data_IF_798320459535
#
_entry.id   IF_798320459535
#
_cell.length_a   1.000
_cell.length_b   1.000
_cell.length_c   1.000
_cell.angle_alpha   90.00
_cell.angle_beta   90.00
_cell.angle_gamma   90.00
#
_symmetry.space_group_name_H-M   'P 1'
#
loop_
_entity.id
_entity.type
_entity.pdbx_description
1 polymer ?
#
# COMPACT_ATOMS: atom_id res chain seq x y z
N UNK A 1 23.77 -2.07 -9.57
CA UNK A 1 22.69 -2.72 -8.77
C UNK A 1 21.92 -3.95 -8.76
N UNK A 2 21.96 -4.71 -8.65
CA UNK A 2 21.59 -6.19 -8.77
C UNK A 2 20.23 -6.18 -8.66
N UNK A 3 19.41 -6.97 -9.79
CA UNK A 3 18.11 -7.35 -9.08
C UNK A 3 17.57 -8.85 -9.10
N UNK A 4 16.85 -9.07 -8.20
CA UNK A 4 16.58 -11.00 -7.79
C UNK A 4 15.27 -10.56 -7.25
N UNK A 5 14.63 -11.63 -8.06
CA UNK A 5 13.60 -12.30 -7.96
C UNK A 5 13.00 -12.75 -6.72
N UNK A 6 12.06 -12.79 -6.04
CA UNK A 6 11.10 -13.12 -5.32
C UNK A 6 11.74 -12.52 -3.82
N UNK A 7 11.22 -13.34 -2.15
CA UNK A 7 11.41 -12.74 -1.11
C UNK A 7 12.54 -12.07 -0.96
N UNK A 8 13.20 -10.77 -0.32
CA UNK A 8 14.67 -10.69 0.01
C UNK A 8 15.09 -11.43 1.09
N UNK A 9 16.41 -11.97 1.81
CA UNK A 9 16.61 -12.90 2.38
C UNK A 9 16.65 -12.26 3.93
N UNK A 10 17.21 -11.07 3.82
CA UNK A 10 17.12 -10.16 4.54
C UNK A 10 16.60 -9.04 4.02
N UNK A 11 15.59 -8.66 5.82
CA UNK A 11 14.69 -7.21 5.75
C UNK A 11 15.87 -6.30 5.77
N UNK A 12 15.48 -4.92 6.00
CA UNK A 12 15.96 -3.55 6.35
C UNK A 12 15.97 -4.22 7.94
N UNK A 13 16.57 -3.54 8.58
CA UNK A 13 16.69 -3.50 9.97
C UNK A 13 16.36 -2.27 11.05
N UNK A 14 15.49 -2.14 11.61
CA UNK A 14 15.16 -0.85 12.86
C UNK A 14 16.34 -0.96 13.98
N UNK A 15 16.08 0.46 14.39
CA UNK A 15 16.32 0.44 15.84
C UNK A 15 15.27 0.01 16.68
N UNK A 16 14.87 0.01 18.03
CA UNK A 16 14.23 -0.58 18.60
C UNK A 16 13.60 0.80 19.35
N UNK A 17 13.86 2.00 19.83
CA UNK A 17 13.62 3.24 19.69
C UNK A 17 13.29 4.21 18.55
N UNK A 18 12.02 4.75 17.87
CA UNK A 18 11.66 5.43 17.00
C UNK A 18 11.71 5.29 15.65
N UNK A 19 12.21 3.54 15.43
CA UNK A 19 12.12 2.31 14.11
C UNK A 19 13.05 3.26 13.36
N UNK A 20 13.86 4.06 13.74
CA UNK A 20 14.85 4.74 12.93
C UNK A 20 15.60 3.69 12.22
N UNK A 21 15.91 3.66 10.76
CA UNK A 21 16.70 2.78 10.03
C UNK A 21 18.02 2.88 10.23
N UNK A 22 18.34 1.49 10.81
CA UNK A 22 19.78 0.65 11.22
C UNK A 22 20.86 0.81 10.32
N UNK A 23 21.67 2.02 9.75
CA UNK A 23 22.84 2.03 8.79
C UNK A 23 23.81 1.81 10.12
N UNK A 24 24.43 0.19 9.43
CA UNK A 24 25.31 -0.50 9.84
C UNK A 24 26.26 0.44 9.30
N UNK A 25 26.84 1.61 9.78
CA UNK A 25 28.33 2.08 9.13
C UNK A 25 29.93 1.66 9.75
N UNK A 26 29.21 0.71 10.49
CA UNK A 26 31.02 0.10 10.90
C UNK A 26 30.23 -1.22 11.43
N UNK A 27 31.45 -2.06 10.65
CA UNK A 27 31.50 -3.74 10.42
C UNK A 27 30.49 -4.34 9.54
N UNK A 28 30.88 -4.42 8.11
CA UNK A 28 30.48 -5.92 7.56
C UNK A 28 30.49 -6.72 7.99
N UNK A 29 29.24 -7.14 8.55
CA UNK A 29 28.72 -8.89 9.55
C UNK A 29 28.56 -9.48 8.03
N UNK A 30 29.07 -10.51 7.70
CA UNK A 30 28.88 -11.54 6.80
C UNK A 30 27.73 -12.44 6.37
N UNK A 31 26.96 -10.95 5.96
CA UNK A 31 25.47 -11.41 5.71
C UNK A 31 25.36 -11.09 4.08
N UNK A 32 24.17 -11.57 3.33
CA UNK A 32 23.98 -10.35 2.18
C UNK A 32 23.00 -9.48 2.49
N UNK A 33 23.46 -8.61 1.93
CA UNK A 33 23.35 -6.96 2.39
C UNK A 33 21.62 -6.76 1.85
N UNK A 34 21.23 -6.03 3.05
CA UNK A 34 19.81 -5.85 2.83
C UNK A 34 19.38 -5.07 1.74
N UNK A 35 17.71 -5.01 1.08
CA UNK A 35 17.90 -4.31 0.22
C UNK A 35 18.01 -2.94 -0.02
N UNK A 36 18.27 -2.57 -1.02
CA UNK A 36 17.82 -0.85 -1.31
C UNK A 36 16.51 -0.76 -2.08
N UNK A 37 15.86 -1.04 -2.73
CA UNK A 37 14.52 -1.29 -2.89
C UNK A 37 13.86 -2.61 -3.44
N UNK A 38 12.35 -2.99 -3.08
CA UNK A 38 11.82 -3.78 -3.20
C UNK A 38 10.53 -3.19 -4.11
N UNK A 39 10.64 -4.66 -5.07
CA UNK A 39 9.40 -4.48 -6.03
C UNK A 39 8.00 -5.14 -5.92
N UNK A 40 7.33 -4.55 -5.66
CA UNK A 40 5.88 -5.41 -5.89
C UNK A 40 4.77 -5.05 -7.33
N UNK A 41 5.19 -6.73 -8.23
CA UNK A 41 4.32 -6.46 -8.89
C UNK A 41 2.86 -6.99 -9.10
N UNK A 42 2.10 -6.13 -9.97
CA UNK A 42 0.11 -6.93 -9.58
C UNK A 42 0.12 -6.91 -11.42
N UNK A 43 -0.46 -7.86 -11.86
CA UNK A 43 -1.17 -7.95 -13.09
C UNK A 43 -2.20 -7.11 -13.62
N UNK A 44 -3.02 -7.48 -12.16
CA UNK A 44 -4.18 -6.11 -12.10
C UNK A 44 -4.22 -4.82 -11.82
N UNK A 45 -2.71 -4.59 -11.54
CA UNK A 45 -2.91 -3.04 -11.40
C UNK A 45 -2.71 -2.85 -9.07
N UNK A 46 -2.34 -1.62 -8.92
CA UNK A 46 -2.93 -1.03 -7.49
C UNK A 46 -4.07 -0.01 -7.63
N UNK A 47 -4.69 -0.13 -6.56
CA UNK A 47 -5.77 0.57 -6.43
C UNK A 47 -5.32 1.89 -6.54
N UNK A 48 -4.25 2.73 -6.44
CA UNK A 48 -4.26 3.77 -6.61
C UNK A 48 -3.83 4.15 -7.97
N UNK A 49 -3.05 3.15 -8.95
CA UNK A 49 -3.08 2.98 -10.04
C UNK A 49 -4.33 3.17 -11.67
N UNK A 50 -5.27 2.79 -10.38
CA UNK A 50 -6.65 2.13 -11.37
C UNK A 50 -7.48 4.02 -11.25
N UNK A 51 -6.83 4.56 -10.33
CA UNK A 51 -7.84 5.84 -9.97
C UNK A 51 -6.94 7.03 -10.17
N UNK A 52 -5.85 7.37 -10.45
CA UNK A 52 -4.92 7.88 -11.51
C UNK A 52 -5.68 8.38 -13.22
N UNK A 53 -5.19 9.45 -13.37
CA UNK A 53 -4.90 9.98 -14.88
C UNK A 53 -4.09 9.67 -15.85
N UNK A 54 -3.39 8.64 -15.19
CA UNK A 54 -1.84 7.83 -15.65
C UNK A 54 -2.08 6.05 -15.00
N UNK A 55 -2.07 5.49 -16.01
CA UNK A 55 -1.70 3.81 -15.26
C UNK A 55 -0.76 3.85 -15.02
N UNK A 56 -0.24 4.02 -14.18
CA UNK A 56 1.29 3.50 -13.53
C UNK A 56 1.17 2.40 -13.82
N UNK A 57 2.36 1.99 -14.18
CA UNK A 57 2.60 0.61 -14.45
C UNK A 57 2.55 -0.42 -13.20
N UNK A 58 2.64 -1.67 -13.62
CA UNK A 58 1.71 -2.89 -12.13
C UNK A 58 2.77 -2.87 -11.11
N UNK A 59 3.81 -1.88 -11.44
CA UNK A 59 4.85 -2.20 -10.30
C UNK A 59 4.81 -1.08 -8.82
N UNK A 60 5.12 -1.53 -7.81
CA UNK A 60 5.42 -0.64 -6.86
C UNK A 60 6.44 -0.96 -5.79
N UNK A 61 7.09 0.18 -6.18
CA UNK A 61 8.14 0.58 -5.89
C UNK A 61 8.44 0.68 -3.77
N UNK A 62 9.07 -0.17 -3.22
CA UNK A 62 8.94 -0.04 -1.88
C UNK A 62 10.26 -0.20 -1.21
N UNK A 63 10.85 1.60 -0.40
CA UNK A 63 11.80 1.20 0.19
C UNK A 63 12.06 1.42 1.81
N UNK A 64 12.71 1.11 2.40
CA UNK A 64 13.05 1.13 3.98
C UNK A 64 12.26 2.42 4.56
N UNK A 65 12.14 3.30 4.31
CA UNK A 65 10.92 4.16 5.15
C UNK A 65 9.26 3.50 4.39
N UNK A 66 8.77 3.12 3.45
CA UNK A 66 7.66 2.56 3.48
C UNK A 66 7.79 1.45 4.13
N UNK A 67 8.19 0.17 4.45
CA UNK A 67 8.34 -0.97 5.18
C UNK A 67 8.19 -0.54 6.75
N UNK A 68 9.40 0.33 7.03
CA UNK A 68 8.97 0.89 8.54
C UNK A 68 7.71 1.17 9.08
N UNK A 69 6.98 2.01 7.91
CA UNK A 69 5.50 2.35 8.16
C UNK A 69 5.02 1.30 8.20
N UNK A 70 5.40 -0.22 7.54
CA UNK A 70 4.39 -1.04 8.12
C UNK A 70 4.95 -2.52 9.31
N UNK A 71 6.16 -1.83 9.38
CA UNK A 71 6.32 -2.65 11.09
C UNK A 71 5.95 -2.38 11.89
N UNK A 72 5.59 -0.23 11.98
CA UNK A 72 4.64 -0.02 13.35
C UNK A 72 3.12 -0.78 12.80
N UNK A 73 2.74 -0.56 12.15
CA UNK A 73 1.07 -0.89 11.94
C UNK A 73 1.42 -2.28 12.09
N UNK A 74 2.25 -3.54 11.97
CA UNK A 74 2.39 -4.73 12.04
C UNK A 74 2.26 -5.19 13.78
N UNK A 75 3.24 -4.29 14.34
CA UNK A 75 3.73 -4.25 16.03
C UNK A 75 2.10 -4.21 16.45
N UNK A 76 1.38 -2.90 16.13
CA UNK A 76 0.32 -2.93 16.62
C UNK A 76 -0.80 -4.20 16.51
N UNK A 77 -0.77 -3.96 15.52
CA UNK A 77 -1.83 -5.44 14.83
C UNK A 77 -1.38 -6.77 15.82
N UNK A 78 0.06 -6.92 15.96
CA UNK A 78 0.56 -7.98 16.95
C UNK A 78 -0.21 -8.05 18.09
N UNK A 79 0.30 -6.48 18.51
CA UNK A 79 -0.59 -6.21 20.32
C UNK A 79 -1.81 -6.30 20.19
N UNK A 80 -2.95 -6.05 18.95
CA UNK A 80 -3.85 -6.20 18.90
C UNK A 80 -4.47 -7.61 18.52
N UNK A 81 -3.82 -8.35 18.36
CA UNK A 81 -4.36 -10.33 18.30
C UNK A 81 -4.36 -10.54 19.24
N UNK A 82 -3.08 -10.23 19.78
CA UNK A 82 -2.74 -11.20 21.41
C UNK A 82 -3.50 -10.96 21.70
N UNK A 83 -4.69 -9.55 22.52
CA UNK A 83 -5.36 -9.08 23.58
C UNK A 83 -6.75 -9.75 22.85
N UNK A 84 -7.00 -10.15 21.84
CA UNK A 84 -8.66 -10.17 20.90
C UNK A 84 -9.18 -10.70 22.18
N UNK A 85 -9.72 -11.42 22.80
CA UNK A 85 -9.87 -11.79 23.69
C UNK A 85 -10.56 -11.35 25.26
N UNK A 86 -9.63 -10.45 25.58
CA UNK A 86 -9.60 -8.65 26.83
C UNK A 86 -10.48 -7.93 25.93
N UNK A 87 -11.56 -8.08 26.84
CA UNK A 87 -12.48 -6.64 26.65
C UNK A 87 -11.87 -5.41 26.79
N UNK A 88 -10.66 -5.15 27.45
CA UNK A 88 -10.33 -4.11 27.58
C UNK A 88 -9.62 -3.05 26.34
N UNK A 89 -8.81 -3.86 25.41
CA UNK A 89 -8.37 -3.54 24.17
C UNK A 89 -9.59 -3.69 22.86
N UNK A 90 -10.32 -3.28 22.46
CA UNK A 90 -11.68 -3.12 21.44
C UNK A 90 -10.76 -2.95 19.98
N UNK A 91 -9.44 -2.09 20.08
CA UNK A 91 -9.25 -1.86 18.42
C UNK A 91 -7.94 -1.59 18.40
N UNK A 92 -7.09 -1.66 17.75
CA UNK A 92 -5.41 -1.22 17.54
C UNK A 92 -5.74 0.33 17.46
N UNK A 93 -4.06 0.92 17.86
CA UNK A 93 -4.02 2.25 17.60
C UNK A 93 -4.09 2.82 16.16
N UNK A 94 -4.94 4.23 16.20
CA UNK A 94 -5.47 4.55 14.99
C UNK A 94 -4.11 5.18 14.42
N UNK A 95 -3.47 5.07 12.79
CA UNK A 95 -2.56 5.97 12.83
C UNK A 95 -2.70 7.09 11.45
N UNK A 96 -2.00 8.36 11.96
CA UNK A 96 -1.70 9.32 10.27
C UNK A 96 -0.64 9.03 10.12
N UNK A 97 -0.46 8.86 8.96
CA UNK A 97 0.63 8.82 7.99
C UNK A 97 1.27 10.31 7.99
N UNK A 98 2.37 10.97 7.84
CA UNK A 98 2.75 12.18 7.97
C UNK A 98 3.69 12.65 7.18
N UNK A 99 4.11 13.24 6.00
CA UNK A 99 5.21 13.27 5.46
C UNK A 99 5.25 14.58 4.17
N UNK A 100 6.01 14.78 3.57
CA UNK A 100 5.99 16.12 2.79
C UNK A 100 5.15 15.11 1.45
N UNK A 101 4.54 16.30 1.16
CA UNK A 101 3.42 16.30 0.02
C UNK A 101 4.26 16.15 -1.10
N UNK A 102 3.68 14.55 -1.92
CA UNK A 102 4.03 14.15 -3.22
C UNK A 102 5.39 13.20 -3.29
N UNK A 103 5.49 12.86 -2.18
CA UNK A 103 6.65 11.88 -1.61
C UNK A 103 6.28 10.42 -1.97
N UNK A 104 5.36 10.04 -2.29
CA UNK A 104 4.46 8.73 -2.53
C UNK A 104 3.69 8.34 -1.23
N UNK A 105 3.47 9.00 -0.50
CA UNK A 105 2.37 8.26 0.83
C UNK A 105 1.23 7.67 0.45
N UNK A 106 0.32 7.77 -0.46
CA UNK A 106 -1.48 7.14 -1.16
C UNK A 106 -0.48 5.88 -1.92
N UNK A 107 0.08 5.99 -3.01
CA UNK A 107 1.25 5.39 -4.48
C UNK A 107 1.66 4.22 -3.43
N UNK A 108 2.62 4.96 -2.90
CA UNK A 108 3.97 3.92 -2.39
C UNK A 108 3.15 3.08 -0.86
N UNK A 109 3.37 3.90 -0.01
CA UNK A 109 2.76 3.36 1.38
C UNK A 109 0.98 2.80 1.48
N UNK A 110 0.22 3.11 1.27
CA UNK A 110 -0.39 2.95 0.92
C UNK A 110 -1.19 1.75 0.12
N UNK A 111 -0.66 1.29 -0.98
CA UNK A 111 -0.80 0.24 -1.39
C UNK A 111 0.03 -1.17 -1.07
N UNK A 112 1.38 -0.30 -0.21
CA UNK A 112 2.04 -1.23 0.55
C UNK A 112 1.54 -2.00 1.88
N UNK A 113 0.63 -1.22 2.49
CA UNK A 113 -0.20 -1.23 3.67
C UNK A 113 -1.42 -2.88 2.96
N UNK A 114 -1.99 -2.17 1.84
CA UNK A 114 -2.97 -2.68 1.31
C UNK A 114 -2.35 -4.85 1.40
N UNK A 115 -1.39 -4.91 0.61
CA UNK A 115 -0.56 -5.80 0.35
C UNK A 115 -1.01 -6.81 1.32
N UNK A 116 0.38 -6.08 2.22
CA UNK A 116 0.48 -6.75 3.44
C UNK A 116 -0.95 -6.94 4.33
N UNK A 117 -1.80 -6.04 4.33
CA UNK A 117 -3.07 -6.19 5.40
C UNK A 117 -3.72 -7.96 4.64
N UNK A 118 -3.79 -7.86 3.33
CA UNK A 118 -4.57 -8.68 2.65
C UNK A 118 -3.47 -10.06 2.35
N UNK A 119 -2.13 -10.18 3.20
CA UNK A 119 -1.43 -11.03 3.87
C UNK A 119 -1.40 -11.74 4.75
N UNK A 120 -2.34 -10.72 6.06
CA UNK A 120 -2.49 -11.25 7.13
C UNK A 120 -3.37 -12.49 7.05
N UNK A 121 -3.35 -13.34 8.54
CA UNK A 121 -4.08 -14.61 8.68
C UNK A 121 -5.45 -13.86 8.17
N UNK A 122 -6.36 -14.23 8.00
CA UNK A 122 -7.92 -14.53 7.99
C UNK A 122 -8.49 -14.31 9.21
N UNK A 123 -8.33 -15.54 9.79
CA UNK A 123 -9.02 -15.25 11.31
C UNK A 123 -9.00 -14.01 12.54
N UNK A 124 -8.13 -13.23 12.02
CA UNK A 124 -7.39 -12.25 13.15
C UNK A 124 -7.72 -11.39 12.37
N UNK A 125 -7.86 -10.80 10.99
CA UNK A 125 -8.10 -9.83 9.62
C UNK A 125 -8.82 -10.57 8.99
N UNK A 126 -10.39 -9.99 8.47
CA UNK A 126 -11.44 -10.75 7.64
C UNK A 126 -11.36 -9.70 7.21
N UNK A 127 -11.85 -8.55 6.88
CA UNK A 127 -11.92 -7.78 5.99
C UNK A 127 -10.71 -6.59 5.76
N UNK A 128 -10.29 -6.02 4.62
CA UNK A 128 -9.40 -4.98 4.38
C UNK A 128 -10.45 -3.72 3.59
N UNK A 129 -10.20 -2.56 3.75
CA UNK A 129 -11.10 -1.55 3.10
C UNK A 129 -10.08 -0.65 2.82
N UNK A 130 -9.66 -0.01 1.28
CA UNK A 130 -9.24 0.89 0.66
C UNK A 130 -10.28 2.02 0.13
N UNK A 131 -10.23 2.77 1.45
CA UNK A 131 -10.97 4.39 0.82
C UNK A 131 -10.35 4.87 -0.09
N UNK A 132 -10.34 5.48 -0.71
CA UNK A 132 -9.63 6.50 -1.99
C UNK A 132 -10.73 7.44 -2.11
N UNK A 133 -10.58 8.82 -1.40
CA UNK A 133 -11.87 9.47 -1.60
C UNK A 133 -12.79 9.08 -1.17
N UNK A 134 -14.19 9.61 -2.17
CA UNK A 134 -15.51 8.93 -1.96
C UNK A 134 -15.49 7.40 -2.44
N UNK A 135 -14.27 6.49 -2.71
CA UNK A 135 -14.47 5.25 -3.62
C UNK A 135 -14.14 4.89 -2.38
N UNK A 136 -14.47 3.16 -2.27
CA UNK A 136 -14.18 2.54 -1.13
C UNK A 136 -14.22 1.03 -1.28
N UNK A 137 -12.62 0.61 -1.57
CA UNK A 137 -12.67 -1.19 -1.83
C UNK A 137 -12.82 -1.51 -1.00
N UNK A 138 -13.76 -3.07 -0.65
CA UNK A 138 -13.78 -3.60 0.63
C UNK A 138 -13.63 -4.74 0.15
N UNK A 139 -11.92 -5.42 0.71
CA UNK A 139 -11.54 -6.77 0.24
C UNK A 139 -12.18 -7.82 1.26
N UNK A 140 -13.24 -8.75 0.56
CA UNK A 140 -13.83 -9.74 2.00
C UNK A 140 -12.70 -10.97 1.63
N UNK A 141 -11.93 -11.20 2.91
CA UNK A 141 -10.92 -12.33 2.06
C UNK A 141 -10.97 -13.62 2.80
N UNK A 142 -12.22 -13.70 3.95
CA UNK A 142 -13.20 -14.80 4.12
C UNK A 142 -13.83 -14.83 2.86
N UNK A 143 -14.56 -14.20 1.98
CA UNK A 143 -15.17 -15.16 0.38
C UNK A 143 -14.29 -14.42 -0.28
N UNK A 144 -13.11 -14.25 -0.42
CA UNK A 144 -11.99 -13.86 -1.56
C UNK A 144 -12.60 -13.05 -2.27
N UNK A 145 -13.83 -11.95 -2.11
CA UNK A 145 -14.09 -10.99 -2.99
C UNK A 145 -13.60 -9.63 -2.90
N UNK A 146 -14.07 -8.67 -3.76
CA UNK A 146 -13.47 -7.40 -3.57
C UNK A 146 -14.28 -6.82 -4.35
N UNK A 147 -15.58 -5.52 -3.81
CA UNK A 147 -16.62 -4.70 -3.75
C UNK A 147 -16.09 -3.44 -3.69
N UNK A 148 -16.34 -2.96 -4.68
CA UNK A 148 -16.45 -1.39 -5.29
C UNK A 148 -17.61 -0.34 -4.75
N UNK A 149 -17.40 0.45 -3.89
CA UNK A 149 -18.46 1.07 -3.35
C UNK A 149 -18.41 2.70 -3.77
N UNK A 150 -19.20 3.22 -4.57
CA UNK A 150 -19.04 5.06 -4.59
C UNK A 150 -19.81 5.73 -3.56
N UNK A 151 -19.22 6.51 -3.25
CA UNK A 151 -20.42 7.42 -2.71
C UNK A 151 -20.09 7.28 -1.11
N UNK A 152 -19.41 8.69 0.03
CA UNK A 152 -19.49 8.55 1.21
C UNK A 152 -20.67 7.51 2.02
N UNK A 153 -21.83 8.00 1.79
CA UNK A 153 -22.92 7.33 2.95
C UNK A 153 -23.32 5.74 2.37
N UNK A 154 -23.25 5.23 1.33
CA UNK A 154 -23.00 3.99 1.09
C UNK A 154 -21.99 3.64 1.40
N UNK A 155 -20.44 4.01 1.51
CA UNK A 155 -19.32 3.10 2.02
C UNK A 155 -19.79 2.92 3.17
N UNK A 156 -19.93 3.97 4.05
CA UNK A 156 -20.40 4.21 5.38
C UNK A 156 -20.98 3.04 5.76
N UNK A 157 -22.22 3.18 5.71
CA UNK A 157 -23.38 1.91 5.43
C UNK A 157 -22.82 0.41 5.62
N UNK A 158 -21.75 0.58 4.67
CA UNK A 158 -21.52 -1.04 4.37
C UNK A 158 -20.49 -1.31 5.33
N UNK A 159 -19.17 -0.29 5.97
CA UNK A 159 -18.55 -0.79 6.59
C UNK A 159 -19.45 -0.93 8.09
N UNK A 160 -20.30 -0.21 8.53
CA UNK A 160 -20.72 -0.41 9.90
C UNK A 160 -22.13 -1.52 9.54
N UNK A 161 -22.31 -2.44 8.54
CA UNK A 161 -22.84 -3.66 8.28
C UNK A 161 -22.02 -4.58 8.77
N UNK A 162 -20.88 -4.35 8.09
CA UNK A 162 -19.37 -5.72 8.20
C UNK A 162 -19.18 -5.40 9.76
N UNK A 163 -18.82 -4.08 10.50
CA UNK A 163 -18.70 -4.19 11.60
C UNK A 163 -19.90 -5.14 12.72
N UNK A 164 -21.43 -4.59 12.32
CA UNK A 164 -22.14 -5.15 12.94
C UNK A 164 -22.07 -6.73 13.08
N UNK A 165 -22.34 -7.34 12.20
CA UNK A 165 -21.44 -8.79 12.23
C UNK A 165 -20.39 -9.40 12.62
N UNK A 166 -19.74 -8.43 12.97
CA UNK A 166 -18.58 -8.98 13.84
C UNK A 166 -17.52 -9.38 13.67
N UNK A 167 -17.21 -8.83 12.25
CA UNK A 167 -16.51 -8.98 11.21
C UNK A 167 -14.87 -7.98 11.79
N UNK A 168 -13.74 -8.76 11.69
CA UNK A 168 -12.72 -7.67 11.96
C UNK A 168 -11.88 -7.04 11.04
N UNK A 169 -11.97 -6.09 10.94
CA UNK A 169 -11.12 -5.27 9.89
C UNK A 169 -10.73 -4.21 10.21
N UNK A 170 -9.60 -4.10 8.75
CA UNK A 170 -8.29 -2.36 9.08
C UNK A 170 -8.98 -1.81 7.52
N UNK A 171 -8.74 -0.33 7.80
CA UNK A 171 -9.10 0.63 6.61
C UNK A 171 -8.09 1.12 6.54
N UNK A 172 -7.81 1.33 5.47
CA UNK A 172 -6.59 2.05 4.76
C UNK A 172 -7.40 3.45 4.58
N UNK A 173 -7.44 4.79 4.52
CA UNK A 173 -8.40 5.88 4.66
C UNK A 173 -7.54 6.97 3.59
N UNK A 174 -7.25 7.19 2.29
CA UNK A 174 -6.71 7.46 1.12
C UNK A 174 -7.26 8.99 0.70
N UNK A 175 -6.70 10.12 1.13
CA UNK A 175 -7.54 11.28 1.62
C UNK A 175 -7.37 11.72 -0.26
N UNK A 176 -8.60 11.82 -0.91
CA UNK A 176 -8.13 12.31 -2.09
C UNK A 176 -8.47 14.30 -2.21
N UNK A 177 -9.51 14.36 -1.29
CA UNK A 177 -9.88 15.98 -1.31
C UNK A 177 -8.83 16.82 -0.46
N UNK A 178 -8.50 17.71 -0.61
CA UNK A 178 -7.81 18.77 0.03
C UNK A 178 -8.88 19.23 0.91
N UNK A 179 -7.85 19.38 2.20
CA UNK A 179 -8.77 20.18 3.43
C UNK A 179 -10.01 19.78 4.08
N UNK A 180 -10.68 18.68 3.56
CA UNK A 180 -11.73 17.90 4.17
C UNK A 180 -11.61 16.46 4.61
N UNK A 181 -11.58 16.78 6.51
CA UNK A 181 -11.47 15.69 7.47
C UNK A 181 -12.55 14.49 7.08
N UNK A 182 -12.14 13.67 6.92
CA UNK A 182 -12.70 12.13 6.97
C UNK A 182 -14.63 12.55 7.55
N UNK A 183 -15.54 12.29 7.30
CA UNK A 183 -17.12 12.02 8.38
C UNK A 183 -16.03 11.32 9.56
N UNK A 184 -16.64 12.38 10.49
CA UNK A 184 -16.90 11.45 12.07
C UNK A 184 -17.31 10.31 12.08
N UNK A 185 -18.45 10.21 11.25
CA UNK A 185 -19.02 8.39 10.91
C UNK A 185 -17.72 7.54 10.89
N UNK A 186 -17.07 7.69 9.98
CA UNK A 186 -15.84 7.28 9.92
C UNK A 186 -15.39 6.62 10.40
N UNK A 187 -14.91 7.41 11.99
CA UNK A 187 -13.82 7.26 12.79
C UNK A 187 -14.46 6.00 12.95
N UNK A 188 -13.17 5.05 13.49
CA UNK A 188 -13.41 3.65 13.60
C UNK A 188 -14.97 3.24 14.14
N UNK A 189 -15.31 2.54 13.81
CA UNK A 189 -16.66 1.71 14.33
C UNK A 189 -15.73 0.95 15.44
N UNK A 190 -15.70 1.21 16.48
CA UNK A 190 -15.20 0.54 18.08
C UNK A 190 -15.06 -0.71 17.90
N UNK A 191 -13.84 -1.00 17.33
CA UNK A 191 -13.45 -2.39 16.96
C UNK A 191 -12.64 -2.72 15.79
N UNK A 192 -12.53 -1.83 14.71
CA UNK A 192 -11.42 -2.13 13.63
C UNK A 192 -9.76 -1.34 13.80
N UNK A 193 -9.20 -1.37 12.92
CA UNK A 193 -7.65 -0.97 12.71
C UNK A 193 -7.73 0.34 11.99
N UNK A 194 -7.54 1.58 12.04
CA UNK A 194 -6.89 2.29 10.82
C UNK A 194 -5.67 3.20 11.05
N UNK A 195 -5.49 3.33 9.71
CA UNK A 195 -4.86 4.20 9.11
C UNK A 195 -5.05 4.90 8.05
N UNK A 196 -4.51 6.73 8.38
CA UNK A 196 -4.92 7.90 7.38
C UNK A 196 -3.66 8.16 6.83
N UNK A 197 -3.99 7.68 5.32
CA UNK A 197 -3.05 8.10 4.11
C UNK A 197 -2.81 9.22 4.05
N UNK A 198 -2.22 10.36 4.08
CA UNK A 198 -2.51 11.70 3.74
C UNK A 198 -3.59 12.90 3.62
N UNK A 199 -3.06 14.24 3.58
CA UNK A 199 -3.87 15.02 3.14
C UNK A 199 -2.37 16.14 3.64
N UNK A 200 -2.16 16.82 2.40
CA UNK A 200 -1.21 17.42 2.07
C UNK A 200 -1.89 18.77 3.43
N UNK A 201 -2.62 19.28 3.47
CA UNK A 201 -2.78 20.41 4.79
C UNK A 201 -2.65 20.03 6.12
N UNK A 202 -1.59 20.16 6.92
CA UNK A 202 -0.94 20.46 8.01
C UNK A 202 -2.05 20.19 9.27
N UNK A 203 -2.92 21.30 8.79
CA UNK A 203 -4.44 21.89 9.55
C UNK A 203 -5.26 20.51 9.89
N UNK A 204 -5.54 19.63 8.63
CA UNK A 204 -5.92 18.85 9.24
C UNK A 204 -5.76 17.46 9.89
N UNK A 205 -4.34 17.12 10.22
CA UNK A 205 -3.65 16.05 10.83
C UNK A 205 -3.71 16.85 12.47
N UNK A 206 -3.74 18.04 13.24
CA UNK A 206 -3.78 18.54 14.49
C UNK A 206 -5.56 18.02 14.62
N UNK A 207 -6.41 17.89 13.84
CA UNK A 207 -7.86 17.63 13.67
C UNK A 207 -8.01 16.28 13.92
N UNK A 208 -7.33 15.22 12.88
CA UNK A 208 -7.22 13.69 13.40
C UNK A 208 -6.93 13.47 14.70
N UNK A 209 -5.26 13.90 14.96
CA UNK A 209 -4.80 13.09 16.17
C UNK A 209 -5.72 13.50 17.41
N UNK A 210 -6.19 14.36 16.99
CA UNK A 210 -7.54 15.57 18.22
C UNK A 210 -8.84 14.27 18.23
N UNK A 211 -9.25 14.13 16.86
CA UNK A 211 -10.64 13.95 16.64
C UNK A 211 -10.43 12.24 17.51
N UNK A 212 -9.49 11.54 16.37
CA UNK A 212 -9.52 9.99 16.74
C UNK A 212 -8.27 9.10 17.58
N UNK A 213 -7.64 10.25 18.65
CA UNK A 213 -6.44 10.27 19.11
C UNK A 213 -5.67 9.17 18.44
N UNK A 214 -5.47 9.43 17.47
CA UNK A 214 -4.68 8.82 16.60
C UNK A 214 -3.00 9.13 16.82
N UNK A 215 -2.08 8.19 16.91
CA UNK A 215 -0.53 8.27 17.01
C UNK A 215 -0.11 8.43 15.32
N UNK A 216 1.10 9.82 15.48
CA UNK A 216 1.71 10.11 14.36
C UNK A 216 2.89 8.86 13.69
N UNK A 217 2.77 8.90 12.49
CA UNK A 217 3.91 8.03 11.62
C UNK A 217 4.10 9.27 10.68
N UNK A 218 5.43 9.68 11.06
CA UNK A 218 6.36 10.72 10.22
C UNK A 218 6.77 9.25 9.00
N UNK A 219 6.92 9.64 7.97
CA UNK A 219 7.43 9.45 6.59
C UNK A 219 8.35 10.05 6.02
N UNK A 220 9.68 9.54 6.25
CA UNK A 220 11.08 10.44 5.76
C UNK A 220 11.16 10.36 3.88
N UNK A 221 11.90 11.29 3.51
CA UNK A 221 11.64 11.79 1.77
C UNK A 221 12.66 10.05 1.53
N UNK A 222 12.61 9.82 0.62
CA UNK A 222 13.60 8.51 -0.17
C UNK A 222 14.75 9.34 0.10
N UNK A 223 15.89 7.77 0.26
CA UNK A 223 17.35 8.54 0.46
C UNK A 223 17.94 8.45 -0.78
N UNK A 224 18.81 9.13 -1.30
CA UNK A 224 19.72 8.85 -2.65
C UNK A 224 19.74 7.80 -3.11
N UNK A 225 20.06 7.05 -2.71
CA UNK A 225 20.45 5.35 -3.23
C UNK A 225 18.90 5.05 -3.47
N UNK A 226 18.09 5.06 -2.61
CA UNK A 226 16.19 4.77 -2.88
C UNK A 226 15.91 5.67 -4.46
N UNK A 227 15.89 6.73 -4.17
CA UNK A 227 15.51 7.49 -5.44
C UNK A 227 16.93 6.99 -6.67
N UNK A 228 17.83 6.97 -6.65
CA UNK A 228 18.87 6.31 -7.87
C UNK A 228 17.94 4.77 -8.36
N UNK A 229 17.86 3.95 -7.18
CA UNK A 229 17.43 2.27 -7.05
C UNK A 229 15.74 2.79 -8.26
N UNK A 230 15.17 3.57 -7.80
CA UNK A 230 13.90 3.95 -8.57
C UNK A 230 14.01 4.30 -9.83
N UNK A 231 15.01 4.69 -9.87
CA UNK A 231 15.10 5.79 -11.53
C UNK A 231 15.89 4.26 -12.34
N UNK A 232 16.96 3.56 -11.90
CA UNK A 232 17.25 2.43 -12.47
C UNK A 232 16.07 1.21 -12.81
N UNK A 233 15.64 0.95 -12.02
CA UNK A 233 13.62 -0.31 -12.52
C UNK A 233 13.48 0.59 -12.99
N UNK A 234 12.58 1.95 -12.94
CA UNK A 234 11.75 2.61 -14.15
C UNK A 234 12.43 2.61 -15.63
N UNK A 235 13.75 2.79 -15.70
CA UNK A 235 14.55 2.90 -17.06
C UNK A 235 14.32 1.35 -17.51
N UNK A 236 14.80 0.39 -17.00
CA UNK A 236 14.62 -0.69 -17.55
C UNK A 236 13.51 -1.44 -17.53
N UNK A 237 12.29 -1.07 -16.83
CA UNK A 237 11.01 -1.45 -17.26
C UNK A 237 10.81 -1.03 -18.80
N UNK A 238 11.06 0.29 -18.68
CA UNK A 238 10.78 1.50 -20.40
C UNK A 238 11.38 0.73 -20.98
N UNK A 239 12.33 0.12 -21.21
CA UNK A 239 13.03 -0.27 -22.37
C UNK A 239 12.45 -2.07 -22.69
N UNK A 240 12.05 -2.40 -21.73
CA UNK A 240 11.42 -4.01 -22.13
C UNK A 240 10.10 -3.31 -22.42
N UNK A 241 9.37 -2.60 -21.93
CA UNK A 241 8.27 -2.31 -22.57
C UNK A 241 8.37 -1.48 -24.59
N UNK A 242 9.41 -0.72 -24.76
CA UNK A 242 9.51 -0.45 -25.87
C UNK A 242 9.53 -1.90 -26.56
N UNK A 243 10.99 -3.17 -26.00
CA UNK A 243 11.18 -4.02 -26.63
C UNK A 243 9.83 -4.88 -27.24
N UNK A 244 9.37 -5.28 -25.99
CA UNK A 244 8.31 -6.24 -26.03
C UNK A 244 6.91 -5.43 -27.42
N UNK A 245 6.38 -4.23 -27.69
CA UNK A 245 6.22 -3.44 -28.34
C UNK A 245 6.77 -3.63 -29.97
N UNK A 246 7.78 -3.44 -29.96
CA UNK A 246 8.29 -3.71 -31.08
C UNK A 246 8.32 -5.45 -31.59
N UNK A 247 8.59 -6.26 -30.65
CA UNK A 247 8.16 -7.84 -31.36
C UNK A 247 6.98 -7.62 -31.64
N UNK A 248 5.81 -7.27 -30.86
CA UNK A 248 4.44 -7.40 -31.35
C UNK A 248 4.49 -6.88 -32.47
N UNK A 249 4.88 -5.48 -33.33
CA UNK A 249 4.59 -5.50 -34.09
C UNK A 249 5.24 -5.96 -35.73
N UNK A 250 6.31 -6.67 -35.04
CA UNK A 250 6.93 -7.44 -36.08
C UNK A 250 6.16 -8.76 -36.06
N UNK A 251 5.48 -9.62 -35.03
CA UNK A 251 4.78 -10.63 -35.17
C UNK A 251 3.43 -10.14 -35.96
N UNK A 252 2.80 -9.22 -35.55
CA UNK A 252 1.70 -8.92 -36.38
C UNK A 252 1.48 -8.71 -37.92
N UNK A 253 3.04 -7.66 -37.98
CA UNK A 253 3.46 -7.94 -39.65
C UNK A 253 3.72 -8.83 -40.08
N UNK A 254 4.19 -10.33 -39.94
CA UNK A 254 4.34 -11.20 -40.11
C UNK A 254 3.18 -12.02 -40.44
N UNK A 255 2.37 -11.72 -39.58
CA UNK A 255 1.01 -12.64 -39.46
C UNK A 255 0.09 -12.43 -40.60
N UNK A 256 0.21 -10.90 -41.34
CA UNK A 256 -0.45 -10.42 -42.05
C UNK A 256 0.05 -10.92 -43.60
N UNK A 257 1.25 -10.64 -43.74
CA UNK A 257 2.16 -11.50 -44.79
C UNK A 257 1.91 -12.73 -44.86
N UNK A 258 1.65 -13.72 -43.81
CA UNK A 258 1.31 -15.10 -44.23
C UNK A 258 -0.12 -14.94 -44.81
N UNK A 259 -1.30 -14.26 -44.28
CA UNK A 259 -2.68 -14.38 -44.72
C UNK A 259 -2.32 -13.50 -46.02
N UNK A 260 -2.30 -12.99 -46.59
CA UNK A 260 -1.97 -12.67 -47.84
C UNK A 260 -1.57 -13.86 -48.80
N UNK A 261 -0.48 -14.58 -48.51
CA UNK A 261 -0.14 -15.48 -49.64
C UNK A 261 -1.19 -16.50 -50.25
N UNK A 262 -2.61 -16.90 -49.33
CA UNK A 262 -3.16 -18.11 -49.52
C UNK A 262 -4.70 -17.50 -50.27
N UNK A 263 -4.46 -16.52 -51.03
CA UNK A 263 -5.60 -16.31 -52.21
C UNK A 263 -5.02 -16.67 -53.83
N UNK A 264 -4.66 -17.82 -53.90
CA UNK A 264 -4.64 -18.21 -55.45
C UNK A 264 -4.56 -19.67 -55.50
N UNK A 265 -5.81 -20.11 -55.53
CA UNK A 265 -5.80 -21.45 -55.94
C UNK A 265 -7.03 -21.62 -56.58
#
# INVERSE_FOLDING_TARGET
>A
MEVKEGKPKQSWTYKAVGETFEKDDAVQQSGEAPPVLMVLTSDRGWPYTLNGPHRCGNDLCVNCEVDRVWQIVKGDLTKWFSNFHLTLNPSPVPHVLIGTPGIGKSMAAGSYLLYQLLHCDVDKLQVVVHCFGETAYVFDKTTKTVTKYMGNLTSKSVLYGLWKSGMKGYIIYDVAKKGTPPDTDIAPCTGWGMIVVSSPNLDNYDKWTTQVSASRIIMNCPDKDDVKAMCVWMKQNRQLAEEEAEEEAEEGRSGLLEKGGRSNG
#
